data_IF_390840376461
#
_entry.id   IF_390840376461
#
_cell.length_a   1.000
_cell.length_b   1.000
_cell.length_c   1.000
_cell.angle_alpha   90.00
_cell.angle_beta   90.00
_cell.angle_gamma   90.00
#
_symmetry.space_group_name_H-M   'P 1'
#
loop_
_entity.id
_entity.type
_entity.pdbx_description
1 polymer ?
#
# COMPACT_ATOMS: atom_id res chain seq x y z
N UNK A 1 5.12 -20.14 16.77
CA UNK A 1 5.82 -19.19 16.15
C UNK A 1 4.98 -18.33 14.76
N UNK A 2 3.74 -17.59 14.94
CA UNK A 2 3.03 -16.89 14.04
C UNK A 2 4.01 -15.66 13.43
N UNK A 3 4.66 -16.17 12.30
CA UNK A 3 5.38 -15.47 11.21
C UNK A 3 4.52 -14.95 10.41
N UNK A 4 4.81 -13.23 10.89
CA UNK A 4 3.91 -12.52 10.12
C UNK A 4 3.78 -12.54 8.90
N UNK A 5 3.15 -12.80 7.76
CA UNK A 5 3.83 -12.83 6.91
C UNK A 5 3.60 -11.37 5.79
N UNK A 6 4.85 -10.89 5.03
CA UNK A 6 4.69 -9.44 4.54
C UNK A 6 3.26 -9.69 3.32
N UNK A 7 2.98 -8.38 3.16
CA UNK A 7 2.34 -8.36 2.25
C UNK A 7 2.65 -7.27 1.13
N UNK A 8 3.45 -7.28 1.49
CA UNK A 8 4.31 -6.25 0.07
C UNK A 8 6.09 -6.97 0.13
N UNK A 9 6.33 -7.22 -1.03
CA UNK A 9 7.74 -7.55 -1.69
C UNK A 9 8.62 -6.90 -1.62
N UNK A 10 9.93 -7.03 -1.89
CA UNK A 10 11.21 -5.94 -1.62
C UNK A 10 10.91 -4.46 -2.86
N UNK A 11 10.45 -5.16 -3.94
CA UNK A 11 9.71 -3.87 -4.92
C UNK A 11 8.94 -2.56 -4.61
N UNK A 12 7.88 -3.40 -3.48
CA UNK A 12 6.65 -2.41 -3.21
C UNK A 12 5.36 -3.15 -3.15
N UNK A 13 5.56 -3.91 -4.15
CA UNK A 13 4.11 -4.78 -4.79
C UNK A 13 3.60 -5.87 -3.84
N UNK A 14 2.28 -5.85 -4.03
CA UNK A 14 1.40 -6.57 -3.10
C UNK A 14 2.03 -8.02 -3.23
N UNK A 15 2.15 -8.85 -2.72
CA UNK A 15 2.64 -10.36 -2.67
C UNK A 15 1.54 -11.33 -3.15
N UNK A 16 0.42 -10.90 -2.84
CA UNK A 16 -1.13 -11.63 -3.23
C UNK A 16 -1.44 -11.81 -4.75
N UNK A 17 -1.09 -10.74 -5.33
CA UNK A 17 -1.53 -10.25 -7.11
C UNK A 17 -0.48 -9.47 -7.66
N UNK A 18 0.84 -9.32 -7.20
CA UNK A 18 1.84 -8.39 -7.81
C UNK A 18 1.59 -7.00 -7.80
N UNK A 19 0.59 -6.47 -7.92
CA UNK A 19 0.22 -4.97 -7.90
C UNK A 19 0.98 -4.18 -7.47
N UNK A 20 1.26 -2.95 -7.76
CA UNK A 20 2.15 -1.81 -7.50
C UNK A 20 0.77 -0.57 -7.01
N UNK A 21 -0.06 -0.99 -5.87
CA UNK A 21 -1.01 -0.18 -5.51
C UNK A 21 -0.23 0.76 -4.06
N UNK A 22 -0.64 2.16 -4.34
CA UNK A 22 -0.94 3.19 -3.54
C UNK A 22 -0.85 3.11 -2.17
N UNK A 23 -0.09 3.88 -1.40
CA UNK A 23 -1.11 3.41 -0.38
C UNK A 23 -2.07 4.40 0.17
N UNK A 24 -2.61 5.12 -1.23
CA UNK A 24 -3.98 5.66 -1.15
C UNK A 24 -4.86 4.70 -1.38
N UNK A 25 -5.36 3.70 -1.60
CA UNK A 25 -5.60 2.94 -2.51
C UNK A 25 -6.44 2.57 -3.66
N UNK A 26 -5.95 3.88 -4.28
CA UNK A 26 -6.84 4.16 -5.68
C UNK A 26 -5.99 2.89 -6.37
N UNK A 27 -6.78 2.37 -7.39
CA UNK A 27 -5.81 1.33 -7.89
C UNK A 27 -4.92 2.05 -9.54
N UNK A 28 -5.60 3.13 -10.07
CA UNK A 28 -4.44 3.75 -11.02
C UNK A 28 -3.97 5.28 -10.53
N UNK A 29 -3.47 5.17 -9.42
CA UNK A 29 -2.82 5.98 -8.78
C UNK A 29 -1.21 6.12 -9.45
N UNK A 30 -0.94 6.76 -9.77
CA UNK A 30 0.73 7.20 -10.48
C UNK A 30 1.49 7.55 -9.08
N UNK A 31 1.02 7.82 -8.10
CA UNK A 31 2.02 8.19 -6.88
C UNK A 31 1.34 9.67 -5.78
N UNK A 32 0.97 9.57 -5.03
CA UNK A 32 0.21 10.76 -4.24
C UNK A 32 0.61 11.38 -3.40
N UNK A 33 2.20 10.85 -2.60
CA UNK A 33 2.57 10.86 -1.61
C UNK A 33 4.15 11.44 -2.05
N UNK A 34 5.43 12.00 -1.40
CA UNK A 34 6.77 12.89 -1.70
C UNK A 34 6.86 11.89 -1.69
N UNK A 35 8.49 11.38 -2.21
CA UNK A 35 9.22 10.37 -2.94
C UNK A 35 9.73 10.01 -1.33
N UNK A 36 9.52 8.47 -1.30
CA UNK A 36 9.91 7.42 0.07
C UNK A 36 11.67 7.84 -0.26
N UNK A 37 11.96 8.04 0.92
CA UNK A 37 13.65 8.29 1.31
C UNK A 37 14.32 6.96 1.49
N UNK A 38 13.47 5.58 1.57
CA UNK A 38 14.27 4.57 1.03
C UNK A 38 13.78 4.00 -0.41
N UNK A 39 13.42 4.19 -1.07
CA UNK A 39 12.89 3.28 -2.49
C UNK A 39 12.84 3.89 -3.35
N UNK A 40 12.56 5.82 -2.98
CA UNK A 40 12.12 6.88 -4.03
C UNK A 40 11.18 6.70 -4.49
N UNK A 41 10.25 5.69 -4.11
CA UNK A 41 8.63 5.35 -4.45
C UNK A 41 7.46 6.47 -4.23
N UNK A 42 6.95 7.18 -4.75
CA UNK A 42 5.65 7.94 -4.97
C UNK A 42 4.60 7.27 -4.09
N UNK A 43 4.42 6.23 -3.93
CA UNK A 43 3.36 5.68 -3.42
C UNK A 43 3.25 4.85 -2.44
N UNK A 44 4.62 5.51 -1.21
CA UNK A 44 4.20 5.23 -0.05
C UNK A 44 3.79 5.81 0.60
N UNK A 45 3.08 5.60 1.81
CA UNK A 45 2.28 6.74 2.86
C UNK A 45 3.83 6.75 3.83
N UNK A 46 3.32 6.57 4.79
CA UNK A 46 4.16 7.30 6.15
C UNK A 46 4.97 6.28 6.34
N UNK A 47 5.09 4.88 5.92
CA UNK A 47 6.00 3.83 6.29
C UNK A 47 6.01 3.48 4.69
N UNK A 48 7.74 3.16 4.21
CA UNK A 48 7.60 2.71 3.12
C UNK A 48 6.96 1.17 2.96
N UNK A 49 6.10 0.78 1.57
CA UNK A 49 6.26 -0.32 1.35
C UNK A 49 6.88 -1.80 0.83
N UNK A 50 8.21 -1.76 0.76
CA UNK A 50 8.86 -2.21 0.30
C UNK A 50 9.30 -3.10 2.07
N UNK A 51 8.95 -5.02 1.35
CA UNK A 51 9.02 -5.96 3.08
C UNK A 51 7.76 -5.78 4.00
N UNK A 52 6.82 -4.51 3.32
CA UNK A 52 5.93 -4.29 5.00
C UNK A 52 4.67 -5.27 5.12
N UNK A 53 4.80 -5.97 6.25
CA UNK A 53 3.73 -6.65 6.65
C UNK A 53 2.05 -6.24 6.79
N UNK A 54 1.77 -4.81 6.36
CA UNK A 54 0.70 -4.84 6.57
C UNK A 54 0.09 -4.22 5.02
N UNK A 55 -1.26 -3.21 5.14
CA UNK A 55 -1.55 -2.66 4.32
C UNK A 55 -3.01 -1.95 4.88
N UNK A 56 -3.39 -0.70 4.49
CA UNK A 56 -4.76 -0.25 4.76
C UNK A 56 -5.58 -0.56 4.18
N UNK A 57 -6.53 -0.79 5.31
CA UNK A 57 -7.76 -1.79 5.08
C UNK A 57 -9.27 -0.57 4.50
N UNK A 58 -8.40 0.87 4.72
CA UNK A 58 -9.38 1.67 4.11
C UNK A 58 -9.14 2.90 4.50
N UNK A 59 -9.10 3.89 4.29
CA UNK A 59 -8.83 5.49 4.08
C UNK A 59 -10.13 6.09 4.41
N UNK A 60 -10.38 7.39 5.33
CA UNK A 60 -10.92 8.10 5.02
C UNK A 60 -10.49 9.55 4.80
N UNK A 61 -10.77 9.61 3.62
CA UNK A 61 -10.39 11.53 3.02
C UNK A 61 -11.04 12.31 3.84
N UNK A 62 -10.44 13.78 3.57
CA UNK A 62 -11.18 15.21 4.34
C UNK A 62 -12.64 14.76 4.23
N UNK A 63 -12.71 15.36 2.89
CA UNK A 63 -14.29 14.92 1.96
C UNK A 63 -15.44 13.85 3.15
N UNK A 64 -14.82 12.95 3.59
CA UNK A 64 -15.60 11.84 4.65
C UNK A 64 -15.96 10.93 3.86
N UNK A 65 -15.23 11.03 2.85
CA UNK A 65 -15.66 9.35 1.80
C UNK A 65 -14.42 8.18 2.18
N UNK A 66 -14.98 7.18 2.08
CA UNK A 66 -14.21 5.92 2.73
C UNK A 66 -13.59 5.19 1.33
N UNK A 67 -12.32 5.28 0.79
CA UNK A 67 -11.97 4.25 0.50
C UNK A 67 -11.43 3.06 1.28
N UNK A 68 -11.82 2.17 0.05
CA UNK A 68 -11.05 0.67 0.95
C UNK A 68 -9.77 0.03 -0.05
N UNK A 69 -9.44 -0.85 0.65
CA UNK A 69 -8.49 -1.78 0.00
C UNK A 69 -9.57 -2.52 -1.68
N UNK A 70 -8.74 -2.21 -2.44
CA UNK A 70 -9.60 -2.39 -3.48
C UNK A 70 -9.25 -4.32 -4.50
N UNK A 71 -9.03 -5.13 -3.25
CA UNK A 71 -8.81 -6.78 -3.03
C UNK A 71 -9.03 -7.71 -2.33
N UNK A 72 -9.87 -7.97 -2.37
CA UNK A 72 -11.32 -8.95 -1.40
C UNK A 72 -9.86 -10.26 -1.37
N UNK A 73 -9.57 -10.70 0.03
CA UNK A 73 -9.12 -11.55 1.34
C UNK A 73 -10.01 -13.02 0.33
N UNK A 74 -9.90 -13.63 -0.47
CA UNK A 74 -9.89 -15.20 -0.16
C UNK A 74 -9.68 -15.66 0.80
#
# INVERSE_FOLDING_TARGET
FYRTLKKYDKHGHLISNKTDLCDCLEKNCLGCFYPCPKCNSTKCGAECRCNRKWVYEQIQVEAGQIIRFPFRNN
#
